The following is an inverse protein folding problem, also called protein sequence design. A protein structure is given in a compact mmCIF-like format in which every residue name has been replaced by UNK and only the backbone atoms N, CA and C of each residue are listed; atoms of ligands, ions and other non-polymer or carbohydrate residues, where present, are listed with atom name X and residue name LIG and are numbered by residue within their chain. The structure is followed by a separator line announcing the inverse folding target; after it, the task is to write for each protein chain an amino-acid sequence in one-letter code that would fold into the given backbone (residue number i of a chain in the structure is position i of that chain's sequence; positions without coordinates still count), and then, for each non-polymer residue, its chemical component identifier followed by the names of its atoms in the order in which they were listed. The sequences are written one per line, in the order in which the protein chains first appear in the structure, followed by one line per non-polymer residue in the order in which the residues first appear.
data_IF_801250314155
#
_entry.id   IF_801250314155
#
_cell.length_a   1.000
_cell.length_b   1.000
_cell.length_c   1.000
_cell.angle_alpha   90.00
_cell.angle_beta   90.00
_cell.angle_gamma   90.00
#
_symmetry.space_group_name_H-M   'P 1'
#
loop_
_entity.id
_entity.type
_entity.pdbx_description
1 polymer ?
#
# COMPACT_ATOMS: atom_id res chain seq x y z
N UNK A 1 -7.91 -14.00 33.45
CA UNK A 1 -7.55 -14.42 31.97
C UNK A 1 -8.58 -14.09 30.93
N UNK A 2 -9.79 -14.12 31.45
CA UNK A 2 -11.06 -13.63 30.27
C UNK A 2 -10.55 -12.41 30.08
N UNK A 3 -10.50 -11.09 30.87
CA UNK A 3 -10.58 -9.84 30.52
C UNK A 3 -9.28 -9.46 29.53
N UNK A 4 -8.22 -10.48 29.85
CA UNK A 4 -6.84 -10.26 28.87
C UNK A 4 -7.26 -10.77 27.49
N UNK A 5 -7.81 -11.66 27.40
CA UNK A 5 -8.52 -12.12 25.93
C UNK A 5 -9.31 -11.39 25.22
N UNK A 6 -10.44 -11.07 26.15
CA UNK A 6 -11.13 -10.18 24.81
C UNK A 6 -10.20 -8.57 24.58
N UNK A 7 -9.56 -7.92 25.53
CA UNK A 7 -8.75 -6.72 25.36
C UNK A 7 -7.84 -7.04 24.02
N UNK A 8 -7.01 -8.49 23.86
CA UNK A 8 -6.49 -8.82 22.89
C UNK A 8 -7.51 -8.39 21.56
N UNK A 9 -8.28 -9.02 22.13
CA UNK A 9 -9.58 -9.40 20.97
C UNK A 9 -9.70 -7.81 19.92
N UNK A 10 -10.14 -6.75 20.92
CA UNK A 10 -10.49 -5.48 20.63
C UNK A 10 -9.37 -4.54 19.38
N UNK A 11 -8.15 -5.35 20.30
CA UNK A 11 -6.83 -4.98 19.60
C UNK A 11 -7.12 -5.37 18.00
N UNK A 12 -6.99 -6.98 17.87
CA UNK A 12 -7.04 -6.94 16.57
C UNK A 12 -7.87 -6.29 15.60
N UNK A 13 -9.45 -6.42 16.01
CA UNK A 13 -10.54 -6.16 15.25
C UNK A 13 -10.11 -4.44 15.25
N UNK A 14 -9.58 -3.52 16.08
CA UNK A 14 -9.09 -2.15 16.03
C UNK A 14 -8.28 -1.82 14.28
N UNK A 15 -7.09 -2.84 14.62
CA UNK A 15 -5.82 -3.13 13.35
C UNK A 15 -6.47 -3.41 12.30
N UNK A 16 -7.70 -4.58 11.95
CA UNK A 16 -7.99 -5.11 11.08
C UNK A 16 -8.78 -3.52 10.22
N UNK A 17 -9.75 -3.20 10.96
CA UNK A 17 -10.67 -2.04 10.95
C UNK A 17 -9.79 -0.92 10.29
N UNK A 18 -8.73 -0.28 11.05
CA UNK A 18 -7.58 0.23 9.90
C UNK A 18 -7.16 -0.01 8.50
N UNK A 19 -6.64 -1.66 8.72
CA UNK A 19 -6.57 -1.98 6.83
C UNK A 19 -8.04 -1.97 6.17
N UNK A 20 -8.48 -2.09 6.48
CA UNK A 20 -9.88 -2.05 5.71
C UNK A 20 -10.05 -0.89 5.33
N UNK A 21 -9.92 0.32 6.18
CA UNK A 21 -10.10 1.55 5.82
C UNK A 21 -8.83 1.87 4.61
N UNK A 22 -7.43 1.51 4.98
CA UNK A 22 -6.64 1.65 3.95
C UNK A 22 -7.28 0.92 2.88
N UNK A 23 -7.43 -0.18 2.55
CA UNK A 23 -8.02 -0.57 1.55
C UNK A 23 -9.27 0.11 0.69
N UNK A 24 -10.30 0.87 1.39
CA UNK A 24 -11.19 1.15 0.92
C UNK A 24 -10.36 2.53 0.16
N UNK A 25 -9.63 3.02 0.91
CA UNK A 25 -8.74 4.36 0.03
C UNK A 25 -7.99 3.95 -0.89
N UNK A 26 -7.73 2.64 -0.88
CA UNK A 26 -6.81 2.30 -1.84
C UNK A 26 -7.77 2.42 -3.21
N UNK A 27 -8.64 1.69 -3.19
CA UNK A 27 -9.90 1.53 -4.25
C UNK A 27 -10.31 2.71 -4.58
N UNK A 28 -10.70 3.77 -3.47
CA UNK A 28 -11.05 5.07 -4.37
C UNK A 28 -9.95 6.02 -5.19
N UNK A 29 -8.38 5.33 -4.71
CA UNK A 29 -7.49 5.91 -5.43
C UNK A 29 -6.94 5.44 -6.75
N UNK A 30 -7.53 4.14 -6.96
CA UNK A 30 -7.17 3.54 -8.31
C UNK A 30 -8.28 3.75 -8.92
N UNK A 31 -9.77 3.93 -8.56
CA UNK A 31 -11.07 4.70 -9.43
C UNK A 31 -10.30 5.92 -9.39
N UNK A 32 -9.61 6.48 -8.99
CA UNK A 32 -9.40 7.97 -9.75
C UNK A 32 -8.34 7.62 -10.57
N UNK A 33 -7.27 7.24 -10.22
CA UNK A 33 -6.28 6.76 -11.44
C UNK A 33 -6.98 6.22 -12.78
N UNK A 34 -7.51 5.28 -12.72
CA UNK A 34 -8.10 4.72 -13.74
C UNK A 34 -8.97 5.34 -14.87
N UNK A 35 -10.11 6.46 -13.83
CA UNK A 35 -10.66 7.66 -14.83
C UNK A 35 -9.91 8.49 -15.17
N UNK A 36 -8.98 9.50 -14.06
CA UNK A 36 -8.27 10.94 -14.42
C UNK A 36 -6.69 10.74 -14.70
N UNK A 37 -6.43 9.98 -14.72
CA UNK A 37 -4.61 9.69 -14.29
C UNK A 37 -3.82 10.26 -13.33
N UNK A 38 -5.06 10.74 -12.33
CA UNK A 38 -4.70 11.68 -11.63
C UNK A 38 -5.00 11.40 -10.32
N UNK A 39 -4.39 11.26 -9.02
CA UNK A 39 -5.07 11.04 -7.80
C UNK A 39 -5.30 12.09 -6.59
N UNK A 40 -5.92 12.57 -6.06
CA UNK A 40 -5.60 13.81 -5.33
C UNK A 40 -5.05 13.09 -4.18
N UNK A 41 -3.77 14.87 -3.98
CA UNK A 41 -2.67 14.55 -3.26
C UNK A 41 -3.34 14.14 -1.24
N UNK A 42 -4.69 15.05 -1.73
CA UNK A 42 -5.79 14.61 -0.41
C UNK A 42 -5.95 13.05 0.21
N UNK A 43 -5.47 12.44 -0.44
CA UNK A 43 -5.54 11.11 0.04
C UNK A 43 -3.92 10.41 -0.16
N UNK A 44 -2.88 10.45 -0.97
CA UNK A 44 -1.85 10.12 -1.04
C UNK A 44 -1.04 11.14 -0.15
N UNK A 45 -1.08 12.01 0.09
CA UNK A 45 0.00 12.89 1.14
C UNK A 45 -0.01 12.54 2.65
N UNK A 46 -1.38 12.38 3.32
CA UNK A 46 -1.64 11.96 4.52
C UNK A 46 -1.38 10.43 4.49
N UNK A 47 -1.76 9.81 3.80
CA UNK A 47 -1.35 8.22 3.65
C UNK A 47 0.25 8.39 3.73
N UNK A 48 1.09 9.08 2.72
CA UNK A 48 2.68 9.31 3.06
C UNK A 48 3.07 9.47 4.42
N UNK A 49 2.79 10.71 4.84
CA UNK A 49 3.12 11.97 6.06
C UNK A 49 2.66 10.42 7.39
N UNK A 50 2.03 9.95 7.47
CA UNK A 50 1.24 9.13 8.65
C UNK A 50 2.75 8.26 8.64
N UNK A 51 2.60 7.02 7.06
CA UNK A 51 4.12 5.90 7.11
C UNK A 51 5.45 6.69 7.09
N UNK A 52 5.12 7.60 6.91
CA UNK A 52 7.05 8.30 6.71
C UNK A 52 7.15 8.29 8.98
N UNK A 53 6.04 9.14 9.18
CA UNK A 53 6.26 8.71 10.96
C UNK A 53 6.73 7.68 11.24
N UNK A 54 5.84 6.73 10.94
CA UNK A 54 5.27 5.47 11.24
C UNK A 54 6.80 4.84 11.15
N UNK A 55 7.33 4.94 9.78
CA UNK A 55 8.73 4.64 9.34
C UNK A 55 9.92 4.35 10.07
N UNK A 56 10.05 5.58 10.32
CA UNK A 56 10.99 6.00 11.38
C UNK A 56 10.82 5.91 12.47
N UNK A 57 10.04 5.93 13.17
CA UNK A 57 9.47 5.50 14.45
C UNK A 57 9.86 4.02 14.81
N UNK A 58 9.62 3.09 13.58
CA UNK A 58 10.08 1.65 13.75
C UNK A 58 11.39 1.49 13.80
N UNK A 59 12.59 2.26 12.86
CA UNK A 59 14.02 2.22 13.02
C UNK A 59 14.11 0.76 11.85
N UNK A 60 13.52 0.78 11.24
CA UNK A 60 13.84 -0.65 10.04
C UNK A 60 14.26 -0.32 8.63
N UNK A 61 15.76 -0.03 9.42
CA UNK A 61 16.91 0.37 8.22
C UNK A 61 16.54 -0.56 6.72
N UNK A 62 16.16 -1.86 6.74
CA UNK A 62 15.54 -2.08 5.39
C UNK A 62 14.03 -1.42 4.32
N UNK A 63 13.10 -1.15 5.39
CA UNK A 63 12.04 -0.51 4.93
C UNK A 63 12.74 1.26 4.48
N UNK A 64 13.24 1.67 4.90
CA UNK A 64 14.60 2.70 4.71
C UNK A 64 14.50 3.22 3.55
N UNK A 65 15.67 1.83 3.56
CA UNK A 65 16.23 1.29 2.08
C UNK A 65 15.43 1.28 0.86
N UNK A 66 14.31 0.56 1.18
CA UNK A 66 13.24 0.34 0.11
C UNK A 66 12.32 1.63 -0.03
N UNK A 67 12.12 2.73 0.58
CA UNK A 67 11.41 3.86 0.67
C UNK A 67 12.43 5.10 -0.43
N UNK A 68 13.92 4.76 -0.28
CA UNK A 68 14.74 5.34 -1.26
C UNK A 68 14.55 4.78 -2.57
N UNK A 69 14.87 3.62 -2.60
CA UNK A 69 15.21 2.85 -3.32
C UNK A 69 13.48 3.48 -4.55
N UNK A 70 12.17 3.19 -4.32
CA UNK A 70 11.16 4.16 -4.49
C UNK A 70 11.08 5.73 -4.95
N UNK A 71 11.88 5.98 -4.23
CA UNK A 71 11.94 7.89 -4.67
C UNK A 71 12.92 7.97 -5.53
N UNK A 72 14.26 6.71 -5.86
CA UNK A 72 14.90 6.97 -6.76
C UNK A 72 14.27 6.72 -8.44
N UNK A 73 13.61 5.40 -8.30
CA UNK A 73 12.70 5.27 -9.11
C UNK A 73 11.87 6.08 -9.50
N UNK A 74 10.92 6.63 -8.88
CA UNK A 74 9.99 8.12 -9.43
C UNK A 74 11.04 9.00 -9.73
N UNK A 75 12.20 9.89 -9.23
CA UNK A 75 13.33 10.55 -9.57
C UNK A 75 14.17 10.44 -11.26
N UNK A 76 14.20 9.29 -11.43
CA UNK A 76 14.09 8.79 -12.95
C UNK A 76 13.26 9.23 -13.96
N UNK A 77 11.92 9.38 -13.08
CA UNK A 77 10.60 9.23 -13.98
C UNK A 77 10.18 7.84 -14.23
N UNK A 78 10.62 6.72 -13.63
CA UNK A 78 9.67 5.48 -14.08
C UNK A 78 8.45 5.15 -13.02
N UNK A 79 8.17 5.54 -12.29
CA UNK A 79 7.17 5.94 -11.69
C UNK A 79 6.07 7.05 -11.49
N UNK A 80 4.71 6.82 -11.24
CA UNK A 80 3.98 8.35 -10.91
C UNK A 80 4.39 9.20 -9.18
N UNK A 81 3.90 10.13 -9.28
CA UNK A 81 4.39 10.38 -7.92
C UNK A 81 3.28 10.43 -6.51
N UNK A 82 1.79 9.72 -7.15
CA UNK A 82 1.19 8.54 -6.63
C UNK A 82 1.36 7.34 -5.49
N UNK A 83 1.58 6.83 -7.24
CA UNK A 83 2.58 4.93 -6.34
C UNK A 83 3.18 5.53 -5.01
N UNK A 84 4.40 6.41 -5.54
CA UNK A 84 5.21 6.38 -4.68
C UNK A 84 5.17 6.53 -3.35
N UNK A 85 4.08 7.87 -3.14
CA UNK A 85 3.76 8.02 -1.93
C UNK A 85 2.69 7.16 -1.05
N UNK A 86 2.18 6.74 -1.89
CA UNK A 86 1.28 5.52 -1.27
C UNK A 86 2.22 4.25 -1.19
N UNK A 87 2.55 3.63 -1.47
CA UNK A 87 3.79 2.97 -1.43
C UNK A 87 4.94 2.90 -0.30
N UNK A 88 5.45 4.00 -0.13
CA UNK A 88 5.85 4.61 1.21
C UNK A 88 4.91 4.93 2.15
N UNK A 89 3.77 5.19 2.13
CA UNK A 89 2.99 4.98 2.90
C UNK A 89 2.74 3.91 3.43
N UNK A 90 2.20 3.06 2.98
CA UNK A 90 2.19 1.21 2.98
C UNK A 90 3.29 0.85 3.47
N UNK A 91 4.46 1.32 3.50
CA UNK A 91 6.06 0.70 3.98
C UNK A 91 5.77 0.70 5.55
N UNK A 92 5.27 2.24 6.13
CA UNK A 92 5.33 2.41 7.40
C UNK A 92 4.37 1.72 8.09
N UNK A 93 2.73 1.69 7.43
CA UNK A 93 1.93 1.64 8.06
C UNK A 93 1.33 -0.27 8.23
N UNK A 94 1.68 -0.73 7.02
CA UNK A 94 1.63 -2.19 6.49
C UNK A 94 1.92 -2.71 5.25
N UNK A 95 3.25 -3.16 5.76
CA UNK A 95 4.51 -3.28 5.29
C UNK A 95 4.72 -4.59 4.56
N UNK A 96 3.63 -5.47 4.69
CA UNK A 96 3.29 -6.62 3.98
C UNK A 96 2.69 -6.26 2.57
N UNK A 97 1.61 -5.17 3.07
CA UNK A 97 0.73 -4.81 1.55
C UNK A 97 1.65 -3.84 0.72
N UNK A 98 2.33 -3.23 0.99
CA UNK A 98 3.31 -2.68 0.17
C UNK A 98 4.31 -3.38 -0.32
N UNK A 99 4.72 -4.67 0.22
CA UNK A 99 5.56 -5.65 -0.31
C UNK A 99 4.84 -6.25 -1.67
N UNK A 100 3.86 -6.63 -1.26
CA UNK A 100 2.51 -6.99 -2.65
C UNK A 100 2.58 -6.62 -3.29
N UNK A 101 2.05 -5.09 -2.74
CA UNK A 101 1.82 -4.19 -4.12
C UNK A 101 3.11 -3.72 -4.55
N UNK A 102 4.11 -3.49 -4.27
CA UNK A 102 5.87 -3.15 -5.32
C UNK A 102 5.43 -4.64 -6.15
N UNK A 103 5.29 -6.09 -6.08
CA UNK A 103 5.19 -7.12 -6.72
C UNK A 103 3.83 -7.46 -8.07
N UNK A 104 2.93 -6.47 -7.71
CA UNK A 104 1.91 -6.35 -8.30
C UNK A 104 2.04 -5.36 -9.63
N UNK A 105 2.28 -4.16 -8.97
CA UNK A 105 2.73 -3.30 -9.90
C UNK A 105 4.24 -3.60 -10.61
N UNK A 106 4.88 -4.41 -10.21
CA UNK A 106 6.38 -4.74 -11.29
C UNK A 106 5.58 -5.97 -12.27
N UNK A 107 4.96 -6.67 -11.55
CA UNK A 107 4.09 -7.98 -12.97
C UNK A 107 3.35 -7.00 -13.77
N UNK A 108 2.61 -5.74 -13.39
CA UNK A 108 1.47 -4.80 -14.46
C UNK A 108 2.57 -3.89 -15.40
N UNK A 109 3.49 -3.47 -14.74
CA UNK A 109 4.35 -3.18 -15.52
C UNK A 109 4.92 -3.81 -16.48
N UNK A 110 5.63 -5.27 -16.29
CA UNK A 110 6.50 -6.11 -17.07
C UNK A 110 5.25 -6.29 -18.28
N UNK A 111 3.89 -6.39 -18.20
CA UNK A 111 2.83 -6.95 -18.79
C UNK A 111 2.86 -5.98 -20.32
N UNK A 112 2.68 -4.44 -19.61
CA UNK A 112 2.04 -3.38 -20.17
C UNK A 112 3.92 -3.19 -20.97
N UNK A 113 4.85 -3.51 -20.95
CA UNK A 113 6.22 -3.85 -21.70
C UNK A 113 5.99 -4.30 -22.85
N UNK A 114 5.65 -6.03 -22.39
CA UNK A 114 5.22 -6.95 -23.14
C UNK A 114 4.27 -6.66 -24.30
N UNK A 115 3.39 -6.11 -23.83
CA UNK A 115 1.96 -5.58 -24.82
C UNK A 115 2.02 -4.28 -25.48
N UNK A 116 3.26 -3.34 -25.34
CA UNK A 116 3.82 -2.09 -26.42
C UNK A 116 3.03 -1.00 -25.66
N UNK A 117 2.20 -0.85 -24.51
CA UNK A 117 1.32 0.00 -23.68
C UNK A 117 2.93 1.29 -23.29
N UNK A 118 2.65 1.99 -24.17
CA UNK A 118 3.09 3.26 -23.31
C UNK A 118 2.76 3.42 -21.40
N UNK A 119 1.53 3.70 -20.85
CA UNK A 119 1.34 4.03 -19.47
C UNK A 119 0.02 2.74 -18.89
N UNK A 120 -0.29 2.35 -17.81
CA UNK A 120 -1.12 1.92 -17.71
C UNK A 120 -1.08 2.68 -15.72
N UNK A 121 -2.39 2.65 -15.25
CA UNK A 121 -2.64 3.15 -14.02
C UNK A 121 -2.06 2.31 -13.15
N UNK A 122 -0.90 2.81 -12.32
CA UNK A 122 -0.46 1.92 -11.25
C UNK A 122 -0.92 1.77 -10.01
N UNK A 123 -1.93 2.33 -9.64
CA UNK A 123 -3.01 2.65 -8.36
C UNK A 123 -3.49 1.08 -8.25
N UNK A 124 -3.82 0.67 -9.81
CA UNK A 124 -4.95 -0.71 -9.88
C UNK A 124 -4.19 -1.82 -9.48
N UNK A 125 -2.76 -1.89 -9.91
CA UNK A 125 -2.26 -2.77 -9.06
C UNK A 125 -2.29 -2.49 -7.55
N UNK A 126 -1.56 -1.68 -7.37
CA UNK A 126 -1.39 -1.85 -5.72
C UNK A 126 -2.51 -1.99 -4.71
N UNK A 127 -3.74 -1.09 -5.44
CA UNK A 127 -5.19 -1.77 -4.55
C UNK A 127 -5.43 -3.25 -4.81
N UNK A 128 -4.86 -3.91 -5.89
CA UNK A 128 -4.81 -5.09 -5.83
C UNK A 128 -4.33 -5.90 -4.94
N UNK A 129 -2.46 -5.57 -4.82
CA UNK A 129 -1.73 -5.86 -3.78
C UNK A 129 -2.42 -6.02 -2.31
N UNK A 130 -2.97 -4.28 -2.41
CA UNK A 130 -3.42 -4.48 -0.72
C UNK A 130 -4.70 -5.26 -0.64
N UNK A 131 -5.37 -5.46 -1.62
CA UNK A 131 -6.79 -6.32 -1.35
C UNK A 131 -6.26 -7.35 -0.96
N UNK A 132 -5.51 -8.48 -2.18
CA UNK A 132 -5.24 -10.09 -1.76
C UNK A 132 -4.56 -9.86 -0.17
N UNK A 133 -3.81 -9.06 0.25
CA UNK A 133 -3.00 -8.95 1.46
C UNK A 133 -4.43 -9.19 2.43
N UNK A 134 -5.23 -7.86 2.35
CA UNK A 134 -6.04 -8.02 3.38
C UNK A 134 -7.12 -9.20 3.70
N UNK A 135 -7.47 -9.92 2.31
CA UNK A 135 -8.27 -10.66 2.30
C UNK A 135 -7.38 -12.45 2.99
N UNK A 136 -6.16 -12.03 2.90
CA UNK A 136 -5.65 -13.15 3.15
C UNK A 136 -4.86 -13.22 4.77
N UNK A 137 -5.32 -12.24 5.22
CA UNK A 137 -4.85 -12.07 6.53
C UNK A 137 -6.34 -12.00 7.54
N UNK A 138 -7.29 -11.79 7.13
CA UNK A 138 -8.75 -12.57 7.01
C UNK A 138 -9.01 -13.34 7.32
N UNK A 139 -8.58 -14.12 5.93
CA UNK A 139 -8.76 -15.68 6.26
C UNK A 139 -8.25 -16.34 7.55
N UNK A 140 -6.93 -15.63 7.46
CA UNK A 140 -6.19 -16.42 8.42
C UNK A 140 -6.67 -16.28 10.41
N UNK A 141 -6.79 -14.85 10.00
CA UNK A 141 -7.73 -14.72 11.42
C UNK A 141 -9.47 -15.59 11.55
N UNK A 142 -10.25 -15.75 10.67
CA UNK A 142 -11.08 -16.59 10.61
C UNK A 142 -10.47 -17.68 10.76
N UNK A 143 -9.80 -18.70 10.12
CA UNK A 143 -9.40 -20.06 10.35
C UNK A 143 -8.81 -20.12 11.59
N UNK A 144 -8.34 -19.84 12.46
CA UNK A 144 -7.52 -19.53 13.94
C UNK A 144 -8.49 -19.37 14.78
#
# INVERSE_FOLDING_TARGET
MMLIAEQFMWIVWFIYGGYFSVFILMILAAVQDYRSREVSNWITVPLFIGGVVILLLHQNLLLVIVSFILLFIWHKGWMGGADVKVLIGLLGIWSTAAFISIFTIGVQGLITLLCGRKSSPGLVAIATGVGLTYLWEISIMLLN
#
